data_IF_209329552947
#
_entry.id   IF_209329552947
#
_cell.length_a   1.000
_cell.length_b   1.000
_cell.length_c   1.000
_cell.angle_alpha   90.00
_cell.angle_beta   90.00
_cell.angle_gamma   90.00
#
_symmetry.space_group_name_H-M   'P 1'
#
loop_
_entity.id
_entity.type
_entity.pdbx_description
1 polymer ?
#
# COMPACT_ATOMS: atom_id res chain seq x y z
N UNK A 1 4.39 19.70 27.38
CA UNK A 1 4.43 20.19 26.06
C UNK A 1 2.97 20.33 25.39
N UNK A 2 2.77 21.62 25.14
CA UNK A 2 2.16 22.24 24.66
C UNK A 2 0.75 22.25 23.54
N UNK A 3 -0.52 21.55 24.47
CA UNK A 3 -1.35 21.31 23.30
C UNK A 3 -1.58 22.20 22.48
N UNK A 4 -1.65 23.56 22.51
CA UNK A 4 -1.29 24.67 21.35
C UNK A 4 -0.55 24.90 20.24
N UNK A 5 0.70 24.31 20.67
CA UNK A 5 2.00 24.04 19.83
C UNK A 5 1.90 23.99 18.47
N UNK A 6 1.13 22.47 18.57
CA UNK A 6 0.79 21.70 17.10
C UNK A 6 -0.40 22.43 16.20
N UNK A 7 -1.16 23.19 17.14
CA UNK A 7 -2.18 23.73 16.20
C UNK A 7 -1.42 25.18 15.45
N UNK A 8 -0.67 25.77 16.40
CA UNK A 8 -0.12 27.12 15.60
C UNK A 8 0.62 26.87 14.53
N UNK A 9 1.43 25.32 14.54
CA UNK A 9 2.09 25.10 13.06
C UNK A 9 1.73 24.51 12.11
N UNK A 10 0.41 23.88 12.45
CA UNK A 10 -0.24 23.24 11.52
C UNK A 10 -1.24 24.30 11.16
N UNK A 11 -1.68 25.82 11.66
CA UNK A 11 -1.99 26.94 10.91
C UNK A 11 -1.14 28.03 10.23
N UNK A 12 0.17 27.76 10.38
CA UNK A 12 0.90 28.36 9.86
C UNK A 12 1.58 28.04 8.62
N UNK A 13 1.66 26.44 8.59
CA UNK A 13 1.78 25.65 7.68
C UNK A 13 0.48 25.86 6.14
N UNK A 14 -0.58 25.64 6.89
CA UNK A 14 -1.80 25.92 6.26
C UNK A 14 -1.62 27.86 5.60
N UNK A 15 -1.46 28.37 6.16
CA UNK A 15 -1.54 29.40 5.26
C UNK A 15 -0.13 29.64 4.95
N UNK A 16 1.04 29.51 4.99
CA UNK A 16 2.25 29.19 4.11
C UNK A 16 1.54 28.33 2.19
N UNK A 17 1.34 27.32 2.64
CA UNK A 17 0.68 26.90 1.50
C UNK A 17 -0.55 27.32 0.97
N UNK A 18 -1.26 27.99 1.50
CA UNK A 18 -2.61 28.42 0.97
C UNK A 18 -1.75 30.10 0.30
N UNK A 19 -0.86 30.75 0.73
CA UNK A 19 -0.21 31.70 0.14
C UNK A 19 0.87 31.29 -0.77
N UNK A 20 1.42 30.51 -0.71
CA UNK A 20 1.98 29.88 -2.09
C UNK A 20 1.38 29.18 -3.11
N UNK A 21 0.36 28.62 -2.94
CA UNK A 21 -0.32 28.51 -4.21
C UNK A 21 -1.27 29.71 -4.61
N UNK A 22 -1.70 30.63 -3.62
CA UNK A 22 -2.28 31.61 -3.90
C UNK A 22 -1.38 33.17 -5.08
N UNK A 23 -0.07 32.98 -4.41
CA UNK A 23 0.63 33.67 -5.19
C UNK A 23 1.55 33.19 -6.30
N UNK A 24 1.70 32.23 -6.29
CA UNK A 24 1.85 31.44 -8.02
C UNK A 24 0.74 31.43 -9.09
N UNK A 25 -0.43 31.47 -8.27
CA UNK A 25 -1.46 31.99 -9.38
C UNK A 25 -1.77 33.03 -9.97
N UNK A 26 -1.68 34.28 -9.14
CA UNK A 26 -1.27 35.24 -9.40
C UNK A 26 -0.71 36.37 -10.32
N UNK A 27 0.68 35.66 -10.09
CA UNK A 27 1.79 35.96 -10.78
C UNK A 27 2.14 35.41 -12.27
N UNK A 28 1.29 34.92 -12.96
CA UNK A 28 1.07 34.51 -14.29
C UNK A 28 0.80 34.99 -15.00
N UNK A 29 0.54 36.31 -15.68
CA UNK A 29 -0.20 36.09 -16.18
C UNK A 29 0.00 35.55 -17.90
N UNK A 30 -1.16 34.94 -18.16
CA UNK A 30 -1.00 33.98 -19.27
C UNK A 30 -1.19 34.63 -20.61
N UNK A 31 0.45 34.88 -21.25
CA UNK A 31 -0.02 35.17 -22.67
C UNK A 31 0.08 34.07 -23.36
N UNK A 32 -1.39 33.65 -24.00
CA UNK A 32 -1.44 32.80 -25.35
C UNK A 32 -0.49 32.83 -25.77
N UNK A 33 0.31 31.60 -26.15
CA UNK A 33 1.17 31.54 -26.86
C UNK A 33 0.74 30.74 -28.12
N UNK A 34 1.11 30.55 -28.97
CA UNK A 34 0.19 29.24 -30.22
C UNK A 34 1.37 28.01 -29.90
N UNK A 35 0.22 26.61 -29.98
CA UNK A 35 1.11 25.71 -30.22
C UNK A 35 2.01 25.04 -29.44
N UNK A 36 1.69 24.55 -27.84
CA UNK A 36 2.44 24.16 -27.00
C UNK A 36 1.60 22.50 -27.28
N UNK A 37 2.69 21.77 -28.22
CA UNK A 37 2.62 20.13 -27.86
C UNK A 37 1.94 19.93 -26.60
N UNK A 38 0.46 19.84 -26.72
CA UNK A 38 -0.25 18.87 -25.50
C UNK A 38 0.31 17.57 -25.09
N UNK A 39 1.13 17.67 -24.29
CA UNK A 39 2.14 16.75 -23.71
C UNK A 39 1.23 15.97 -22.43
N UNK A 40 0.35 15.01 -22.69
CA UNK A 40 -0.65 14.18 -21.98
C UNK A 40 0.30 13.67 -20.38
N UNK A 41 -0.27 13.90 -19.33
CA UNK A 41 -0.19 13.45 -18.12
C UNK A 41 -0.76 11.52 -17.85
N UNK A 42 0.23 11.03 -18.16
CA UNK A 42 0.51 9.99 -18.01
C UNK A 42 0.81 9.04 -16.76
N UNK A 43 0.19 8.46 -15.88
CA UNK A 43 0.45 7.65 -14.62
C UNK A 43 0.53 6.08 -14.96
N UNK A 44 1.45 5.61 -14.37
CA UNK A 44 2.14 4.23 -14.38
C UNK A 44 2.07 4.15 -13.06
N UNK A 45 0.98 3.24 -12.33
CA UNK A 45 0.75 3.16 -10.70
C UNK A 45 0.67 1.70 -10.30
N UNK A 46 1.33 0.93 -9.08
CA UNK A 46 0.91 0.10 -8.84
C UNK A 46 -0.56 -0.24 -8.53
N UNK A 47 -0.99 -2.10 -8.99
CA UNK A 47 -3.15 -1.93 -8.62
C UNK A 47 -3.27 -1.73 -7.36
N UNK A 48 -2.68 -1.54 -6.12
CA UNK A 48 -2.79 -1.72 -5.50
C UNK A 48 -3.52 -0.22 -4.79
N UNK A 49 -2.58 0.95 -5.94
CA UNK A 49 -3.18 2.15 -5.88
C UNK A 49 -4.23 2.91 -6.76
N UNK A 50 -4.86 1.57 -7.25
CA UNK A 50 -5.90 2.31 -8.19
C UNK A 50 -7.00 2.88 -7.63
N UNK A 51 -7.69 2.72 -6.92
CA UNK A 51 -8.58 3.43 -5.85
C UNK A 51 -8.25 4.33 -5.33
N UNK A 52 -7.06 4.92 -4.94
CA UNK A 52 -7.29 5.66 -4.37
C UNK A 52 -6.22 6.75 -5.60
N UNK A 53 -5.44 6.34 -6.12
CA UNK A 53 -4.63 7.18 -7.12
C UNK A 53 -5.91 7.63 -8.15
N UNK A 54 -6.93 6.85 -8.54
CA UNK A 54 -8.05 7.71 -9.53
C UNK A 54 -9.43 8.80 -8.86
N UNK A 55 -9.10 8.86 -7.57
CA UNK A 55 -9.54 9.82 -6.68
C UNK A 55 -8.74 10.67 -6.74
N UNK A 56 -7.90 10.87 -6.71
CA UNK A 56 -6.74 12.03 -6.45
C UNK A 56 -6.38 12.67 -8.07
N UNK A 57 -6.32 11.54 -9.40
CA UNK A 57 -6.39 12.01 -10.36
C UNK A 57 -7.55 12.95 -11.19
N UNK A 58 -9.03 12.28 -10.17
CA UNK A 58 -10.48 13.14 -10.41
C UNK A 58 -10.25 14.65 -9.63
N UNK A 59 -9.78 14.73 -8.45
CA UNK A 59 -9.02 16.03 -8.15
C UNK A 59 -8.08 16.96 -8.52
N UNK A 60 -7.17 16.11 -9.09
CA UNK A 60 -5.98 16.92 -10.09
C UNK A 60 -6.67 17.35 -11.20
N UNK A 61 -7.65 16.57 -12.28
CA UNK A 61 -7.97 17.39 -13.63
C UNK A 61 -8.89 18.37 -12.93
N UNK A 62 -9.59 18.50 -11.87
CA UNK A 62 -10.51 19.71 -11.12
C UNK A 62 -9.83 20.73 -11.02
N UNK A 63 -8.48 20.71 -10.46
CA UNK A 63 -7.54 21.58 -10.12
C UNK A 63 -6.43 22.74 -11.45
N UNK A 64 -6.32 21.43 -12.21
CA UNK A 64 -5.37 21.50 -13.34
C UNK A 64 -6.41 21.27 -14.99
N UNK A 65 -7.26 22.00 -15.11
CA UNK A 65 -8.30 21.35 -16.26
C UNK A 65 -7.75 21.56 -17.64
N UNK A 66 -6.40 22.49 -17.71
CA UNK A 66 -5.54 22.57 -19.21
C UNK A 66 -4.56 21.16 -19.50
N UNK A 67 -4.51 20.62 -18.43
CA UNK A 67 -3.80 19.40 -18.05
C UNK A 67 -4.06 18.50 -18.85
N UNK A 68 -3.76 17.76 -19.90
CA UNK A 68 -4.70 16.59 -20.42
C UNK A 68 -4.21 15.22 -19.81
N UNK A 69 -4.68 14.47 -19.40
CA UNK A 69 -4.89 13.98 -18.60
C UNK A 69 -4.77 12.33 -19.62
N UNK A 70 -3.81 11.60 -19.30
CA UNK A 70 -4.19 10.47 -19.98
C UNK A 70 -4.75 9.07 -19.32
N UNK A 71 -5.07 7.90 -19.80
CA UNK A 71 -5.62 6.71 -19.32
C UNK A 71 -4.41 6.47 -18.34
N UNK A 72 -4.86 6.58 -16.73
CA UNK A 72 -3.98 5.59 -15.83
C UNK A 72 -3.32 4.38 -16.37
N UNK A 73 -2.73 3.53 -16.22
CA UNK A 73 -2.16 1.74 -15.96
C UNK A 73 -1.96 1.61 -15.23
N UNK A 74 -3.01 0.40 -14.18
CA UNK A 74 -2.76 -0.08 -12.76
C UNK A 74 -2.43 -1.06 -13.23
N UNK A 75 -0.95 -1.58 -12.66
CA UNK A 75 -0.54 -3.25 -12.79
C UNK A 75 0.35 -3.83 -11.63
N UNK A 76 0.98 -4.56 -11.93
CA UNK A 76 1.85 -5.06 -11.18
C UNK A 76 3.15 -3.93 -10.74
N UNK A 77 4.38 -3.36 -9.78
CA UNK A 77 5.08 -2.38 -9.59
C UNK A 77 6.21 -2.82 -10.85
N UNK A 78 6.23 -4.26 -11.18
CA UNK A 78 7.01 -4.75 -11.73
C UNK A 78 7.28 -4.36 -13.40
N UNK A 79 5.89 -5.01 -13.76
CA UNK A 79 4.57 -4.39 -14.87
C UNK A 79 4.83 -2.94 -15.30
N UNK A 80 4.80 -2.05 -14.88
CA UNK A 80 4.34 -0.89 -14.59
C UNK A 80 6.03 -0.79 -14.56
N UNK A 81 6.93 -0.61 -14.02
CA UNK A 81 8.82 0.00 -14.41
C UNK A 81 8.87 -0.63 -15.73
N UNK A 82 8.50 -1.58 -15.71
CA UNK A 82 9.27 -2.75 -17.32
C UNK A 82 8.76 -1.84 -18.47
N UNK A 83 6.91 -1.59 -18.08
CA UNK A 83 6.53 -1.02 -19.50
C UNK A 83 6.95 0.71 -19.58
N UNK A 84 7.51 1.59 -18.64
CA UNK A 84 8.15 2.90 -18.56
C UNK A 84 9.25 2.58 -19.60
N UNK A 85 10.43 1.50 -18.82
CA UNK A 85 11.53 1.11 -19.48
C UNK A 85 11.44 1.35 -21.25
N UNK A 86 10.44 0.31 -21.55
CA UNK A 86 10.01 0.22 -22.79
C UNK A 86 9.08 1.10 -23.54
N UNK A 87 8.35 2.17 -23.14
CA UNK A 87 7.23 2.94 -23.96
C UNK A 87 7.86 4.68 -23.79
N UNK A 88 8.63 4.85 -22.51
CA UNK A 88 8.97 6.32 -21.87
C UNK A 88 8.05 7.05 -22.09
N UNK A 89 6.76 6.84 -21.04
CA UNK A 89 5.21 7.64 -21.83
C UNK A 89 4.55 8.17 -20.42
N UNK A 90 5.01 7.53 -19.28
CA UNK A 90 4.73 7.91 -17.81
C UNK A 90 5.16 9.44 -17.25
N UNK A 91 4.51 10.33 -16.68
CA UNK A 91 4.84 11.31 -16.11
C UNK A 91 5.52 11.16 -15.03
N UNK A 92 4.57 10.07 -14.13
CA UNK A 92 5.04 9.84 -12.99
C UNK A 92 4.66 7.57 -12.86
N UNK A 93 5.50 7.69 -12.16
CA UNK A 93 5.73 5.71 -12.06
C UNK A 93 5.91 5.97 -10.27
N UNK A 94 4.40 4.88 -9.93
CA UNK A 94 4.28 4.46 -8.80
C UNK A 94 4.42 2.98 -8.33
N UNK A 95 5.22 2.64 -7.50
CA UNK A 95 5.51 1.21 -6.72
C UNK A 95 5.05 0.93 -5.72
N UNK A 96 4.37 -0.02 -5.31
CA UNK A 96 3.94 -0.38 -3.98
C UNK A 96 5.19 -1.46 -3.36
N UNK A 97 6.34 -0.76 -3.73
CA UNK A 97 7.52 -1.87 -2.94
C UNK A 97 8.86 -0.69 -3.28
N UNK A 98 9.57 -0.93 -2.01
CA UNK A 98 11.03 0.24 -2.34
C UNK A 98 11.75 -0.40 -3.20
N UNK A 99 11.89 -1.37 -3.74
CA UNK A 99 13.12 -1.86 -4.76
C UNK A 99 12.41 -1.81 -5.78
N UNK A 100 11.56 -2.00 -6.22
CA UNK A 100 11.17 -2.22 -7.71
C UNK A 100 11.68 -1.36 -8.81
N UNK A 101 11.20 0.43 -8.31
CA UNK A 101 11.84 2.15 -8.68
C UNK A 101 13.45 1.44 -9.16
N UNK A 102 14.15 1.50 -7.86
CA UNK A 102 15.43 1.30 -8.04
C UNK A 102 15.83 0.08 -9.03
N UNK A 103 15.40 -1.06 -8.50
CA UNK A 103 16.30 -1.99 -9.53
C UNK A 103 15.65 -2.39 -10.75
N UNK A 104 14.54 -1.05 -11.77
CA UNK A 104 14.77 -1.09 -13.16
C UNK A 104 14.62 0.21 -13.48
N UNK A 105 14.42 1.06 -13.05
CA UNK A 105 14.39 2.36 -13.71
C UNK A 105 15.56 3.23 -13.53
N UNK A 106 16.53 2.86 -12.49
CA UNK A 106 18.06 3.18 -12.31
C UNK A 106 18.61 2.67 -13.38
N UNK A 107 19.02 1.10 -13.39
CA UNK A 107 19.76 1.00 -14.29
C UNK A 107 19.45 1.33 -15.73
N UNK A 108 18.03 1.84 -16.18
CA UNK A 108 17.81 1.96 -17.14
C UNK A 108 17.90 3.86 -17.65
N UNK A 109 18.41 4.70 -16.24
CA UNK A 109 18.41 5.90 -16.18
C UNK A 109 17.55 6.56 -16.98
N UNK A 110 16.19 6.37 -16.35
CA UNK A 110 15.10 6.50 -16.56
C UNK A 110 14.36 7.49 -15.08
N UNK A 111 15.60 7.07 -14.10
CA UNK A 111 15.29 7.76 -12.26
C UNK A 111 16.36 7.44 -11.36
N UNK A 112 16.56 8.61 -10.85
CA UNK A 112 17.85 8.46 -9.70
C UNK A 112 17.04 8.31 -8.77
N UNK A 113 15.86 8.33 -8.38
CA UNK A 113 15.41 9.07 -6.64
C UNK A 113 14.25 7.92 -6.52
N UNK A 114 13.60 7.94 -5.52
CA UNK A 114 12.16 7.69 -5.35
C UNK A 114 11.77 8.14 -4.28
N UNK A 115 10.48 8.61 -4.10
CA UNK A 115 9.80 8.85 -2.76
C UNK A 115 9.09 8.01 -1.80
N UNK A 116 9.50 7.36 -1.02
CA UNK A 116 8.27 6.97 0.00
C UNK A 116 7.13 7.81 0.20
N UNK A 117 5.93 7.92 -0.01
CA UNK A 117 4.69 8.73 0.52
C UNK A 117 3.92 8.33 1.23
N UNK A 118 3.51 6.98 1.25
CA UNK A 118 2.79 6.06 2.78
C UNK A 118 2.75 4.67 2.38
N UNK A 119 2.64 4.13 3.12
CA UNK A 119 2.49 2.37 3.53
C UNK A 119 1.09 2.02 4.07
N UNK A 120 0.72 0.55 3.34
CA UNK A 120 -0.82 -0.08 3.95
C UNK A 120 -0.26 -1.35 5.05
N UNK A 121 -1.69 -2.14 5.50
CA UNK A 121 -0.99 -2.91 6.10
C UNK A 121 -1.94 -4.14 5.13
N UNK A 122 -1.57 -5.24 6.01
CA UNK A 122 -2.27 -6.83 5.37
C UNK A 122 -3.71 -6.23 6.19
N UNK A 123 -4.57 -7.20 6.02
CA UNK A 123 -5.94 -7.20 6.70
C UNK A 123 -6.73 -8.73 6.17
N UNK A 124 -7.65 -9.24 7.06
CA UNK A 124 -8.25 -10.43 6.60
C UNK A 124 -9.89 -9.91 6.02
N UNK A 125 -10.03 -10.41 4.92
CA UNK A 125 -11.25 -10.21 4.57
C UNK A 125 -12.16 -11.53 5.06
N UNK A 126 -13.10 -11.29 5.22
CA UNK A 126 -13.77 -12.32 6.19
C UNK A 126 -15.62 -12.68 5.83
N UNK A 127 -15.93 -13.65 5.44
CA UNK A 127 -17.16 -13.90 4.82
C UNK A 127 -18.68 -13.75 6.30
N UNK A 128 -18.75 -13.12 6.20
CA UNK A 128 -20.43 -13.08 7.53
C UNK A 128 -21.32 -14.08 7.12
N UNK A 129 -21.74 -14.47 6.30
CA UNK A 129 -22.27 -15.13 6.03
C UNK A 129 -21.95 -17.41 6.52
N UNK A 130 -21.12 -16.90 6.68
CA UNK A 130 -20.34 -18.14 7.48
C UNK A 130 -20.28 -18.33 9.26
N UNK A 131 -20.71 -18.94 10.07
CA UNK A 131 -20.60 -19.03 11.38
C UNK A 131 -19.02 -18.84 12.11
N UNK A 132 -18.19 -19.14 11.24
CA UNK A 132 -16.84 -18.75 11.65
C UNK A 132 -16.52 -17.76 11.46
N UNK A 133 -16.93 -17.06 9.79
CA UNK A 133 -16.59 -15.59 10.17
C UNK A 133 -17.03 -14.43 10.73
N UNK A 134 -18.70 -14.75 11.49
CA UNK A 134 -19.24 -14.02 12.13
C UNK A 134 -18.07 -14.42 13.68
N UNK A 135 -17.93 -15.61 14.33
CA UNK A 135 -17.39 -15.47 15.22
C UNK A 135 -15.91 -14.62 15.47
N UNK A 136 -15.18 -15.08 14.38
CA UNK A 136 -14.19 -14.39 13.95
C UNK A 136 -14.00 -12.38 14.59
N UNK A 137 -14.99 -12.34 13.41
CA UNK A 137 -15.54 -10.92 13.34
C UNK A 137 -16.04 -10.57 15.09
N UNK A 138 -16.99 -11.30 15.91
CA UNK A 138 -17.25 -10.72 17.04
C UNK A 138 -15.56 -11.00 18.07
N UNK A 139 -14.98 -11.91 17.98
CA UNK A 139 -13.64 -11.98 18.37
C UNK A 139 -12.76 -10.49 18.45
N UNK A 140 -12.72 -10.06 16.73
CA UNK A 140 -11.95 -9.21 16.62
C UNK A 140 -12.53 -8.05 17.03
N UNK A 141 -14.32 -7.89 17.30
CA UNK A 141 -14.79 -6.50 17.89
C UNK A 141 -14.64 -6.74 19.19
N UNK A 142 -14.02 -7.70 20.01
CA UNK A 142 -13.62 -7.95 21.43
C UNK A 142 -11.74 -7.38 21.68
N UNK A 143 -11.32 -8.03 20.60
CA UNK A 143 -9.97 -7.63 20.79
C UNK A 143 -9.40 -6.15 20.36
N UNK A 144 -10.23 -5.27 19.92
CA UNK A 144 -10.08 -3.67 20.06
C UNK A 144 -10.70 -2.80 20.83
N UNK A 145 -11.38 -3.69 22.07
CA UNK A 145 -11.93 -2.92 23.02
C UNK A 145 -10.87 -3.22 24.42
N UNK A 146 -9.58 -4.41 23.87
CA UNK A 146 -9.07 -4.82 24.79
C UNK A 146 -7.45 -3.79 24.80
N UNK A 147 -6.95 -4.12 26.08
CA UNK A 147 -5.70 -3.21 25.86
C UNK A 147 -4.62 -4.24 25.61
N UNK A 148 -3.74 -3.72 24.24
CA UNK A 148 -2.99 -4.91 23.18
C UNK A 148 -1.63 -5.60 23.98
N UNK A 149 -1.41 -6.63 23.95
CA UNK A 149 -0.41 -7.14 24.20
C UNK A 149 -0.45 -7.97 26.01
N UNK A 150 -1.78 -7.65 26.22
CA UNK A 150 -2.41 -8.56 27.31
C UNK A 150 -2.59 -9.65 27.23
N UNK A 151 -3.02 -10.32 28.50
CA UNK A 151 -3.10 -12.07 28.14
C UNK A 151 -4.53 -11.98 28.02
N UNK A 152 -5.35 -11.31 28.26
CA UNK A 152 -6.60 -11.15 27.38
C UNK A 152 -6.77 -11.39 26.22
N UNK A 153 -6.19 -10.21 25.90
CA UNK A 153 -5.90 -9.71 24.30
C UNK A 153 -5.05 -11.10 23.31
N UNK A 154 -4.03 -11.58 24.10
CA UNK A 154 -3.42 -12.15 23.25
C UNK A 154 -4.18 -13.52 23.25
N UNK A 155 -5.17 -13.65 24.25
CA UNK A 155 -5.59 -15.26 24.61
C UNK A 155 -7.12 -15.45 23.16
N UNK A 156 -7.20 -13.44 23.06
CA UNK A 156 -8.50 -13.90 21.94
C UNK A 156 -7.79 -13.83 20.36
N UNK A 157 -6.94 -12.95 20.17
CA UNK A 157 -6.02 -13.40 19.10
C UNK A 157 -5.53 -14.78 18.63
N UNK A 158 -5.55 -15.70 19.76
CA UNK A 158 -5.45 -17.23 19.68
C UNK A 158 -6.64 -17.54 19.42
N UNK A 159 -7.80 -17.98 19.99
CA UNK A 159 -8.92 -17.80 19.40
C UNK A 159 -9.48 -17.38 17.83
N UNK A 160 -9.06 -16.55 17.43
CA UNK A 160 -9.20 -15.65 15.98
C UNK A 160 -8.04 -17.00 15.38
N UNK A 161 -7.21 -16.86 15.49
CA UNK A 161 -5.96 -17.91 14.70
C UNK A 161 -6.53 -19.26 14.88
N UNK A 162 -6.79 -19.42 16.01
CA UNK A 162 -7.29 -21.24 15.90
C UNK A 162 -8.42 -21.54 15.14
N UNK A 163 -9.27 -20.38 14.94
CA UNK A 163 -10.64 -20.24 14.11
C UNK A 163 -9.98 -20.77 12.22
N UNK A 164 -8.89 -19.55 11.97
CA UNK A 164 -8.96 -19.58 10.79
C UNK A 164 -7.77 -20.49 10.31
N UNK A 165 -6.71 -20.50 10.87
CA UNK A 165 -5.69 -21.72 10.94
C UNK A 165 -6.01 -23.01 11.36
N UNK A 166 -6.53 -23.51 12.22
CA UNK A 166 -6.46 -24.65 12.83
C UNK A 166 -7.63 -25.35 12.83
N UNK A 167 -9.09 -24.45 12.38
CA UNK A 167 -10.23 -25.34 12.58
C UNK A 167 -10.09 -26.35 11.37
N UNK A 168 -10.26 -27.83 10.97
CA UNK A 168 -10.01 -28.17 10.11
C UNK A 168 -11.32 -27.84 8.88
N UNK A 169 -12.37 -27.47 9.45
CA UNK A 169 -13.62 -27.06 8.75
C UNK A 169 -13.72 -25.35 7.79
N UNK A 170 -12.77 -24.55 8.26
CA UNK A 170 -12.42 -23.45 7.46
C UNK A 170 -11.49 -23.28 6.38
N UNK A 171 -11.09 -23.22 5.16
CA UNK A 171 -10.56 -22.48 4.16
C UNK A 171 -10.54 -21.12 4.00
N UNK A 172 -9.25 -20.87 3.68
CA UNK A 172 -8.65 -19.21 3.16
C UNK A 172 -8.22 -19.44 1.61
N UNK A 173 -8.27 -18.21 1.45
CA UNK A 173 -8.07 -17.76 0.32
C UNK A 173 -6.59 -17.24 0.14
N UNK A 174 -5.83 -17.33 -0.54
CA UNK A 174 -4.68 -16.72 -0.85
C UNK A 174 -4.08 -16.36 -2.06
N UNK A 175 -3.12 -15.47 -2.35
CA UNK A 175 -2.74 -15.04 -3.62
C UNK A 175 -1.55 -16.11 -3.75
N UNK A 176 -1.22 -16.44 -4.97
CA UNK A 176 0.19 -17.07 -5.48
C UNK A 176 1.15 -16.10 -5.00
N UNK A 177 2.62 -16.31 -4.40
CA UNK A 177 3.33 -14.99 -3.80
C UNK A 177 4.31 -15.13 -5.30
N UNK A 178 4.32 -15.87 -6.45
CA UNK A 178 5.13 -15.98 -7.66
C UNK A 178 4.49 -14.59 -8.34
N UNK A 179 2.87 -14.45 -8.77
CA UNK A 179 1.93 -13.18 -9.12
C UNK A 179 1.85 -12.46 -8.66
N UNK A 180 1.47 -12.44 -6.93
CA UNK A 180 0.68 -11.44 -6.52
C UNK A 180 1.85 -10.89 -5.13
N UNK A 181 2.40 -9.98 -4.63
CA UNK A 181 2.69 -9.82 -3.53
C UNK A 181 2.16 -9.91 -2.37
N UNK A 182 1.16 -9.46 -2.30
CA UNK A 182 0.05 -9.95 -1.20
C UNK A 182 0.20 -11.63 -0.84
N UNK A 183 0.20 -12.61 -1.56
CA UNK A 183 0.33 -14.07 -1.66
C UNK A 183 1.94 -14.30 -0.57
N UNK A 184 3.00 -13.77 -0.46
CA UNK A 184 3.82 -14.03 0.04
C UNK A 184 3.49 -12.92 1.69
N UNK A 185 3.01 -12.27 1.46
CA UNK A 185 2.78 -11.16 2.57
C UNK A 185 2.15 -11.88 3.38
N UNK A 186 1.00 -12.46 3.25
CA UNK A 186 -0.22 -13.41 3.70
C UNK A 186 0.73 -14.62 4.50
N UNK A 187 1.97 -15.21 3.83
CA UNK A 187 2.43 -16.19 4.67
C UNK A 187 3.23 -15.85 6.10
N UNK A 188 3.92 -14.14 5.49
CA UNK A 188 4.96 -13.59 6.37
C UNK A 188 3.71 -13.38 7.58
N UNK A 189 2.61 -12.87 7.25
CA UNK A 189 1.63 -12.37 8.60
C UNK A 189 1.28 -13.37 9.18
N UNK A 190 1.13 -14.74 8.48
CA UNK A 190 0.83 -16.08 9.23
C UNK A 190 2.19 -16.40 10.08
N UNK A 191 3.68 -16.24 10.19
CA UNK A 191 4.53 -16.24 10.24
C UNK A 191 4.97 -15.68 12.01
N UNK A 192 4.44 -14.49 11.42
CA UNK A 192 4.79 -13.41 12.33
C UNK A 192 3.80 -13.50 13.97
N UNK A 193 2.25 -13.79 13.14
CA UNK A 193 0.94 -14.64 14.16
C UNK A 193 2.03 -15.98 14.96
N UNK A 194 2.55 -16.72 14.22
CA UNK A 194 3.18 -17.72 14.90
C UNK A 194 3.91 -17.84 15.75
N UNK A 195 4.74 -16.64 15.55
CA UNK A 195 5.53 -16.04 16.63
C UNK A 195 5.52 -15.43 17.44
N UNK A 196 4.35 -14.42 17.58
CA UNK A 196 3.73 -13.38 18.27
C UNK A 196 2.76 -14.10 19.88
N UNK A 197 2.22 -15.01 18.73
CA UNK A 197 1.04 -16.09 19.79
C UNK A 197 1.38 -16.95 20.60
N UNK A 198 2.11 -17.59 19.67
CA UNK A 198 2.41 -19.40 19.87
C UNK A 198 3.90 -19.46 20.34
N UNK A 199 5.01 -18.72 19.64
CA UNK A 199 6.50 -18.42 20.18
C UNK A 199 7.08 -19.39 19.11
N UNK A 200 6.34 -19.53 18.25
CA UNK A 200 6.68 -20.59 17.08
C UNK A 200 5.90 -20.21 15.19
N UNK A 201 7.42 -19.69 14.59
CA UNK A 201 7.12 -19.09 13.20
C UNK A 201 6.34 -20.17 12.30
N UNK A 202 6.66 -20.80 12.18
CA UNK A 202 5.65 -22.01 11.35
C UNK A 202 4.84 -22.58 11.80
N UNK A 203 4.14 -22.51 13.24
CA UNK A 203 3.09 -22.89 13.49
C UNK A 203 1.67 -22.77 13.22
N UNK A 204 1.26 -21.98 12.82
CA UNK A 204 -0.15 -21.30 11.61
C UNK A 204 0.45 -21.30 10.28
N UNK A 205 1.70 -21.30 9.97
CA UNK A 205 1.97 -21.44 8.27
C UNK A 205 1.78 -22.77 7.93
N UNK A 206 2.06 -23.54 8.45
CA UNK A 206 2.61 -25.08 8.60
C UNK A 206 0.85 -25.32 8.89
N UNK A 207 -0.09 -25.35 9.30
CA UNK A 207 -1.37 -25.75 9.77
C UNK A 207 -1.89 -25.54 8.00
N UNK A 208 -1.67 -24.16 7.60
CA UNK A 208 -2.71 -23.82 6.07
C UNK A 208 -1.39 -24.42 4.73
N UNK A 209 -0.46 -24.34 4.81
CA UNK A 209 0.20 -24.43 3.86
C UNK A 209 0.79 -25.65 3.91
N UNK A 210 0.79 -26.57 4.50
CA UNK A 210 1.44 -27.72 4.45
C UNK A 210 -0.48 -28.65 4.26
N UNK A 211 -0.98 -28.46 4.10
CA UNK A 211 -2.70 -28.95 3.99
C UNK A 211 -3.11 -28.25 3.11
N UNK A 212 -3.16 -28.66 1.67
CA UNK A 212 -3.71 -28.69 -0.09
C UNK A 212 -5.14 -27.72 0.33
N UNK A 213 -5.52 -29.15 1.39
CA UNK A 213 -7.44 -28.58 1.59
C UNK A 213 -7.77 -27.60 2.25
N UNK A 214 -6.66 -26.71 2.83
CA UNK A 214 -7.17 -25.85 3.85
C UNK A 214 -6.82 -24.48 2.84
N UNK A 215 -6.42 -24.20 1.72
CA UNK A 215 -6.37 -22.94 0.99
C UNK A 215 -6.65 -23.32 0.14
N UNK A 216 -7.49 -21.90 -0.98
CA UNK A 216 -7.90 -22.10 -2.22
C UNK A 216 -6.52 -21.23 -2.73
N UNK A 217 -5.39 -21.10 -3.64
CA UNK A 217 -4.81 -20.21 -4.48
C UNK A 217 -5.63 -19.78 -5.43
N UNK A 218 -5.35 -18.38 -5.85
CA UNK A 218 -5.55 -17.70 -7.18
C UNK A 218 -4.66 -16.77 -7.45
N UNK A 219 -4.29 -16.34 -8.46
CA UNK A 219 -3.69 -15.48 -9.10
C UNK A 219 -3.30 -13.91 -8.75
N UNK A 220 -4.80 -13.26 -8.39
CA UNK A 220 -5.41 -12.26 -7.26
C UNK A 220 -6.38 -12.52 -6.40
N UNK A 221 -6.40 -11.53 -5.67
CA UNK A 221 -7.51 -11.12 -4.24
C UNK A 221 -9.05 -11.51 -4.71
N UNK A 222 -9.03 -10.29 -6.32
CA UNK A 222 -10.60 -10.39 -6.98
C UNK A 222 -10.89 -11.65 -7.02
N UNK A 223 -10.20 -12.65 -7.61
CA UNK A 223 -10.56 -14.03 -8.41
C UNK A 223 -11.25 -14.64 -6.98
N UNK A 224 -10.19 -14.35 -5.69
CA UNK A 224 -10.71 -15.02 -4.26
C UNK A 224 -11.94 -14.61 -4.08
N UNK A 225 -11.91 -12.96 -3.77
CA UNK A 225 -13.35 -12.53 -3.21
C UNK A 225 -14.66 -12.81 -4.20
N UNK A 226 -14.43 -12.85 -5.74
CA UNK A 226 -15.53 -13.75 -6.82
C UNK A 226 -15.93 -15.40 -5.83
N UNK A 227 -14.83 -16.04 -5.72
CA UNK A 227 -15.23 -17.46 -4.81
C UNK A 227 -15.70 -17.31 -3.81
N UNK A 228 -14.80 -16.21 -2.69
CA UNK A 228 -15.80 -16.22 -1.33
C UNK A 228 -17.29 -15.94 -1.68
N UNK A 229 -17.87 -14.93 -2.19
CA UNK A 229 -19.27 -14.82 -2.82
C UNK A 229 -20.06 -15.32 -3.15
N UNK A 230 -19.42 -15.97 -4.00
CA UNK A 230 -20.60 -17.48 -4.71
C UNK A 230 -20.80 -18.54 -4.36
N UNK A 231 -20.24 -19.44 -2.63
CA UNK A 231 -20.76 -20.50 -2.52
C UNK A 231 -20.04 -20.56 -1.27
N UNK A 232 -19.63 -19.10 -0.68
CA UNK A 232 -18.87 -19.31 0.94
C UNK A 232 -17.73 -20.60 1.24
N UNK A 233 -17.43 -21.02 -0.12
CA UNK A 233 -16.01 -21.94 0.33
C UNK A 233 -14.84 -21.63 0.86
N UNK A 234 -14.77 -20.30 0.71
CA UNK A 234 -13.32 -19.36 1.41
C UNK A 234 -14.46 -18.89 2.26
N UNK A 235 -13.72 -18.72 3.37
CA UNK A 235 -14.27 -17.99 4.59
C UNK A 235 -13.52 -16.81 5.35
N UNK A 236 -12.70 -16.79 4.88
CA UNK A 236 -11.27 -16.23 4.74
C UNK A 236 -10.44 -15.80 3.77
N UNK A 237 -10.19 -14.37 3.23
CA UNK A 237 -8.68 -14.17 2.35
C UNK A 237 -7.99 -13.45 3.33
N UNK A 238 -6.63 -14.08 3.20
CA UNK A 238 -5.22 -13.20 3.95
C UNK A 238 -4.93 -12.80 3.17
N UNK A 239 -4.69 -12.77 1.79
CA UNK A 239 -3.69 -12.06 0.88
C UNK A 239 -4.93 -10.78 0.31
N UNK A 240 -4.49 -9.75 1.50
CA UNK A 240 -5.51 -8.75 1.21
C UNK A 240 -4.93 -7.58 1.75
N UNK A 241 -4.72 -6.38 1.11
CA UNK A 241 -4.49 -5.19 1.94
C UNK A 241 -5.34 -3.77 2.11
N UNK A 242 -5.17 -3.29 3.53
CA UNK A 242 -6.56 -2.48 4.18
C UNK A 242 -6.65 -1.30 2.68
N UNK A 243 -5.64 -1.30 1.46
CA UNK A 243 -5.91 -0.55 0.69
C UNK A 243 -6.73 -0.78 -0.66
N UNK A 244 -6.80 -1.94 -0.32
CA UNK A 244 -7.74 -2.61 -1.56
C UNK A 244 -9.33 -3.19 -0.95
N UNK A 245 -9.35 -3.70 0.25
CA UNK A 245 -10.20 -4.55 0.76
C UNK A 245 -11.15 -3.34 1.28
N UNK A 246 -10.85 -2.48 1.76
CA UNK A 246 -11.99 -0.75 2.08
C UNK A 246 -12.68 -0.74 1.15
N UNK A 247 -12.62 -0.46 -0.23
CA UNK A 247 -13.04 -0.37 -1.43
C UNK A 247 -13.96 -1.26 -1.98
N UNK A 248 -13.16 -2.69 -1.81
CA UNK A 248 -13.90 -3.95 -2.23
C UNK A 248 -15.08 -4.29 -1.69
N UNK A 249 -14.42 -4.44 -0.06
CA UNK A 249 -15.58 -4.64 1.01
C UNK A 249 -16.91 -4.07 0.71
N UNK A 250 -16.56 -2.30 0.54
CA UNK A 250 -17.61 -1.47 -0.01
C UNK A 250 -18.59 -1.72 -0.73
N UNK A 251 -17.65 -1.91 -2.13
CA UNK A 251 -18.36 -2.18 -3.71
C UNK A 251 -19.41 -4.04 -3.45
N UNK A 252 -19.10 -4.82 -2.55
CA UNK A 252 -19.79 -5.67 -2.69
C UNK A 252 -20.81 -6.00 -1.31
N UNK A 253 -20.62 -4.90 -0.38
CA UNK A 253 -21.64 -4.92 0.46
C UNK A 253 -22.91 -4.09 -0.11
N UNK A 254 -22.67 -2.95 -1.08
CA UNK A 254 -23.70 -2.49 -2.44
C UNK A 254 -24.09 -3.16 -3.32
N UNK A 255 -23.77 -4.27 -3.05
CA UNK A 255 -24.46 -5.36 -4.00
C UNK A 255 -24.85 -6.52 -3.32
N UNK A 256 -24.98 -6.38 -1.93
CA UNK A 256 -26.07 -7.35 -1.76
C UNK A 256 -25.02 -8.17 -0.69
N UNK A 257 -23.76 -8.34 -0.80
CA UNK A 257 -22.59 -9.28 0.33
C UNK A 257 -22.43 -9.43 1.33
N UNK A 258 -23.07 -10.00 2.06
CA UNK A 258 -21.88 -9.66 3.87
C UNK A 258 -20.84 -10.02 3.92
N UNK A 259 -20.18 -9.21 3.44
CA UNK A 259 -18.62 -9.41 3.80
C UNK A 259 -18.37 -8.61 4.86
N UNK A 260 -16.76 -8.59 5.05
CA UNK A 260 -16.22 -7.31 5.89
C UNK A 260 -14.53 -7.57 5.80
N UNK A 261 -13.98 -6.74 6.22
CA UNK A 261 -12.67 -6.97 6.55
C UNK A 261 -12.49 -6.99 8.55
N UNK A 262 -11.42 -7.29 8.32
CA UNK A 262 -10.80 -7.26 10.33
C UNK A 262 -9.14 -6.54 9.88
N UNK A 263 -9.13 -5.66 10.95
CA UNK A 263 -7.13 -5.10 10.83
C UNK A 263 -6.89 -6.31 12.03
N UNK A 264 -5.18 -6.26 11.54
CA UNK A 264 -4.36 -7.06 12.30
C UNK A 264 -3.52 -6.15 13.62
N UNK A 265 -3.06 -6.85 14.21
CA UNK A 265 -2.16 -6.03 15.42
C UNK A 265 -0.70 -5.31 14.28
N UNK A 266 -0.17 -4.17 15.34
CA UNK A 266 1.26 -3.84 14.39
C UNK A 266 2.03 -4.80 14.18
N UNK A 267 2.21 -5.95 15.23
CA UNK A 267 3.12 -6.87 15.49
C UNK A 267 3.30 -7.79 14.23
N UNK A 268 2.01 -7.86 13.11
CA UNK A 268 1.88 -8.84 12.51
C UNK A 268 1.08 -8.80 11.09
N UNK A 269 0.60 -7.35 11.26
CA UNK A 269 0.25 -6.83 9.72
C UNK A 269 1.08 -6.34 8.93
N UNK A 270 2.12 -6.36 9.09
CA UNK A 270 3.62 -5.92 8.09
C UNK A 270 2.96 -4.25 7.81
N UNK A 271 2.29 -3.38 8.37
CA UNK A 271 1.68 -1.71 8.38
C UNK A 271 2.37 -0.75 9.48
N UNK A 272 3.38 -1.08 10.61
CA UNK A 272 4.03 -0.73 11.20
C UNK A 272 5.46 -0.09 10.72
N UNK A 273 6.05 0.85 10.59
CA UNK A 273 6.83 0.73 10.64
C UNK A 273 7.92 1.05 11.73
N UNK A 274 7.40 1.24 12.86
CA UNK A 274 8.14 0.45 14.15
C UNK A 274 8.66 -1.01 14.31
N UNK A 275 7.94 -1.52 13.62
CA UNK A 275 7.86 -3.12 13.56
C UNK A 275 9.36 -3.49 12.44
N UNK A 276 9.69 -3.13 11.64
CA UNK A 276 10.26 -3.65 11.01
C UNK A 276 11.37 -4.50 11.12
N UNK A 277 12.27 -4.03 12.27
CA UNK A 277 13.10 -5.57 12.68
C UNK A 277 12.46 -7.09 13.43
N UNK A 278 11.51 -6.50 13.62
CA UNK A 278 10.99 -7.69 13.70
C UNK A 278 9.62 -8.37 12.77
N UNK A 279 9.28 -7.64 11.60
CA UNK A 279 9.25 -8.00 10.56
C UNK A 279 10.35 -9.24 9.71
N UNK A 280 11.59 -8.85 9.49
CA UNK A 280 12.69 -9.47 9.25
C UNK A 280 12.86 -10.38 10.37
N UNK A 281 12.52 -11.04 11.28
CA UNK A 281 12.65 -11.92 11.93
C UNK A 281 12.11 -13.35 11.32
N UNK A 282 11.42 -13.37 10.03
CA UNK A 282 10.82 -14.57 9.41
C UNK A 282 11.15 -14.21 7.99
N UNK A 283 11.03 -15.36 6.98
CA UNK A 283 11.35 -15.28 5.59
C UNK A 283 10.71 -16.16 5.01
N UNK A 284 9.88 -15.90 3.86
CA UNK A 284 8.92 -17.09 3.05
C UNK A 284 9.98 -17.86 2.05
N UNK A 285 10.28 -19.02 2.19
CA UNK A 285 10.62 -19.89 1.09
C UNK A 285 9.65 -20.60 0.21
N UNK A 286 9.69 -20.04 -0.74
CA UNK A 286 8.30 -20.90 -1.65
C UNK A 286 9.13 -21.17 -3.38
N UNK A 287 8.62 -22.33 -3.36
CA UNK A 287 8.84 -23.04 -4.72
C UNK A 287 7.06 -23.39 -5.50
N UNK A 288 7.85 -23.41 -6.67
CA UNK A 288 6.92 -23.69 -7.72
C UNK A 288 7.40 -23.09 -9.20
N UNK A 289 6.79 -24.72 -9.77
CA UNK A 289 7.16 -24.90 -11.30
C UNK A 289 8.88 -25.36 -11.17
N UNK A 290 9.35 -25.73 -10.36
CA UNK A 290 10.77 -25.63 -10.23
C UNK A 290 11.80 -24.49 -9.60
N UNK A 291 10.93 -23.49 -9.58
CA UNK A 291 11.65 -22.44 -9.12
C UNK A 291 12.11 -22.12 -7.77
N UNK A 292 12.65 -22.25 -6.70
CA UNK A 292 12.53 -21.66 -5.53
C UNK A 292 12.84 -20.06 -5.37
N UNK A 293 12.19 -19.24 -4.36
CA UNK A 293 12.29 -17.91 -4.21
C UNK A 293 11.94 -17.83 -2.85
N UNK A 294 12.85 -16.75 -1.83
CA UNK A 294 12.87 -16.64 0.00
C UNK A 294 12.83 -14.84 -0.39
N UNK A 295 11.40 -15.07 0.08
CA UNK A 295 10.67 -13.55 0.44
C UNK A 295 11.45 -12.90 1.78
N UNK A 296 11.62 -11.43 1.95
CA UNK A 296 11.66 -10.96 2.74
C UNK A 296 10.80 -10.44 3.62
N UNK A 297 10.09 -10.59 4.65
CA UNK A 297 9.06 -9.80 5.53
C UNK A 297 9.68 -8.66 5.89
N UNK A 298 8.66 -7.55 5.16
CA UNK A 298 8.94 -6.29 5.42
C UNK A 298 7.88 -5.68 4.75
N UNK A 299 7.02 -4.16 5.63
CA UNK A 299 6.35 -3.56 5.51
C UNK A 299 5.76 -2.91 3.75
N UNK A 300 4.35 -3.07 3.21
CA UNK A 300 4.08 -2.55 2.41
C UNK A 300 4.21 -0.72 2.11
N UNK A 301 5.33 -0.51 1.23
CA UNK A 301 5.40 1.26 1.37
C UNK A 301 5.13 1.51 -0.16
N UNK A 302 4.52 2.36 -0.67
CA UNK A 302 4.66 2.86 -1.91
C UNK A 302 5.45 3.96 -2.11
N UNK A 303 5.87 3.90 -2.89
CA UNK A 303 6.96 5.09 -3.24
C UNK A 303 6.77 5.38 -4.95
N UNK A 304 7.29 6.41 -4.87
CA UNK A 304 6.78 7.41 -6.07
C UNK A 304 7.87 8.07 -7.37
N UNK A 305 7.85 7.91 -8.18
CA UNK A 305 9.50 9.01 -8.92
C UNK A 305 8.42 9.49 -9.71
N UNK A 306 9.59 11.08 -10.43
CA UNK A 306 9.29 11.11 -12.04
C UNK A 306 10.34 10.47 -13.05
N UNK A 307 10.23 10.39 -14.23
CA UNK A 307 10.92 9.84 -14.92
C UNK A 307 11.51 10.66 -15.82
N UNK A 308 12.88 10.87 -15.77
CA UNK A 308 13.94 12.06 -16.37
C UNK A 308 13.56 12.18 -17.64
N UNK A 309 12.44 11.88 -18.38
CA UNK A 309 12.38 11.36 -19.90
C UNK A 309 10.98 12.19 -19.83
N UNK A 310 10.05 12.68 -18.68
CA UNK A 310 8.96 13.63 -18.80
C UNK A 310 9.01 14.78 -19.33
N UNK A 311 8.55 15.10 -20.45
CA UNK A 311 7.97 16.51 -21.23
C UNK A 311 7.15 17.24 -20.06
N UNK A 312 6.60 17.28 -19.36
CA UNK A 312 5.35 17.85 -19.00
C UNK A 312 5.84 17.92 -17.36
N UNK A 313 7.27 18.34 -16.75
CA UNK A 313 7.60 17.98 -15.36
C UNK A 313 6.69 18.28 -14.65
N UNK A 314 6.30 19.92 -14.18
CA UNK A 314 5.74 20.77 -14.22
C UNK A 314 4.37 19.39 -13.78
N UNK A 315 4.06 19.18 -14.42
CA UNK A 315 2.02 17.94 -14.05
C UNK A 315 2.42 17.43 -13.74
N UNK A 316 3.76 16.65 -13.25
CA UNK A 316 3.82 15.57 -12.35
C UNK A 316 4.40 15.79 -10.68
N UNK A 317 5.23 17.12 -10.52
CA UNK A 317 5.30 18.47 -9.50
C UNK A 317 4.04 18.47 -9.07
N UNK A 318 3.27 18.70 -9.77
CA UNK A 318 1.81 19.29 -9.42
C UNK A 318 1.03 17.95 -8.54
N UNK A 319 1.02 17.12 -9.02
CA UNK A 319 0.35 15.96 -8.55
C UNK A 319 0.88 15.55 -7.33
N UNK A 320 2.34 15.20 -7.34
CA UNK A 320 3.43 15.11 -6.35
C UNK A 320 2.59 16.00 -4.69
N UNK A 321 2.61 17.02 -5.24
CA UNK A 321 2.24 18.23 -4.33
C UNK A 321 0.42 17.90 -3.99
N UNK A 322 -0.07 17.58 -4.86
CA UNK A 322 -1.34 17.16 -4.40
C UNK A 322 -1.23 16.13 -3.25
N UNK A 323 -0.62 14.65 -3.50
CA UNK A 323 -0.21 13.72 -2.34
C UNK A 323 -0.03 13.91 -1.12
N UNK A 324 0.73 15.12 -0.83
CA UNK A 324 1.46 15.53 -0.05
C UNK A 324 0.52 16.68 0.74
N UNK A 325 -0.73 17.28 0.01
CA UNK A 325 -1.59 18.18 0.34
C UNK A 325 -2.73 17.62 1.67
N UNK A 326 -3.32 18.39 2.40
CA UNK A 326 -4.12 18.07 2.96
C UNK A 326 -4.82 17.25 2.56
N UNK A 327 -6.11 17.23 1.20
CA UNK A 327 -6.56 16.69 0.72
C UNK A 327 -6.33 15.44 0.06
N UNK A 328 -5.01 15.35 -0.50
CA UNK A 328 -4.45 14.33 -1.09
C UNK A 328 -4.13 12.91 0.46
N UNK A 329 -3.52 13.60 1.53
CA UNK A 329 -3.48 13.04 2.91
C UNK A 329 -4.68 12.07 3.15
N UNK A 330 -6.07 13.09 2.92
CA UNK A 330 -6.87 12.59 3.48
C UNK A 330 -7.89 11.37 2.51
N UNK A 331 -7.42 11.78 1.15
CA UNK A 331 -7.86 10.14 0.08
C UNK A 331 -6.90 8.88 0.05
N UNK A 332 -5.65 9.76 0.54
CA UNK A 332 -4.95 8.05 0.99
C UNK A 332 -5.24 7.67 2.03
N UNK A 333 -5.85 8.33 3.03
CA UNK A 333 -6.14 7.54 4.51
C UNK A 333 -7.62 7.52 3.97
N UNK A 334 -8.37 7.39 3.74
CA UNK A 334 -9.61 7.22 3.45
C UNK A 334 -9.92 5.83 2.77
N UNK A 335 -8.63 5.64 2.16
CA UNK A 335 -8.31 4.03 1.52
C UNK A 335 -6.85 3.45 2.03
N UNK A 336 -7.17 3.43 3.04
CA UNK A 336 -6.57 2.62 4.47
C UNK A 336 -4.58 2.93 3.91
N UNK A 337 -4.37 3.96 3.26
CA UNK A 337 -3.08 3.83 2.61
C UNK A 337 -2.59 5.39 4.31
N UNK A 338 -1.81 4.84 5.06
CA UNK A 338 -1.12 5.97 6.06
C UNK A 338 -0.05 6.59 5.34
N UNK A 339 -0.06 8.22 4.90
CA UNK A 339 0.89 8.88 4.54
C UNK A 339 2.66 9.07 5.22
N UNK A 340 3.60 9.11 4.45
CA UNK A 340 4.52 9.30 5.20
C UNK A 340 4.76 10.81 4.66
N UNK A 341 5.10 11.52 6.01
CA UNK A 341 5.36 12.80 6.17
C UNK A 341 5.89 13.59 7.09
N UNK A 342 7.41 13.63 6.91
CA UNK A 342 7.99 14.10 5.49
C UNK A 342 8.25 12.76 4.34
N UNK A 343 8.08 12.66 3.65
CA UNK A 343 8.18 11.35 2.80
C UNK A 343 9.58 11.41 2.57
N UNK A 344 9.79 9.92 2.21
CA UNK A 344 11.14 9.33 2.38
C UNK A 344 12.03 9.11 0.71
N UNK A 345 12.78 10.17 0.43
CA UNK A 345 13.68 9.72 -0.81
C UNK A 345 14.96 9.11 -0.34
N UNK A 346 14.84 7.47 -1.12
CA UNK A 346 16.26 6.97 -1.74
C UNK A 346 16.64 7.16 -3.06
N UNK A 347 17.81 7.02 -3.11
CA UNK A 347 18.69 7.41 -4.38
C UNK A 347 19.11 9.07 -4.43
N UNK A 348 19.51 9.61 -5.51
CA UNK A 348 19.61 10.78 -4.92
C UNK A 348 18.92 12.09 -5.33
N UNK A 349 19.04 12.97 -3.97
CA UNK A 349 18.53 13.66 -3.28
C UNK A 349 18.07 14.75 -4.27
N UNK A 350 19.47 15.27 -5.07
CA UNK A 350 19.71 16.63 -5.71
C UNK A 350 18.62 16.53 -6.76
N UNK A 351 18.19 15.45 -7.36
CA UNK A 351 17.68 15.34 -8.42
C UNK A 351 15.92 15.51 -8.53
N UNK A 352 15.24 15.37 -6.95
CA UNK A 352 14.21 15.90 -6.18
C UNK A 352 14.09 17.27 -6.71
N UNK A 353 12.75 17.31 -7.35
CA UNK A 353 12.42 18.57 -7.30
C UNK A 353 12.01 19.65 -6.50
N UNK A 354 12.50 21.08 -6.44
CA UNK A 354 12.76 21.96 -5.66
C UNK A 354 11.43 22.09 -4.77
N UNK A 355 10.24 22.20 -5.47
CA UNK A 355 8.90 22.28 -4.71
C UNK A 355 8.70 21.28 -3.78
N UNK A 356 9.34 19.58 -4.18
CA UNK A 356 9.00 18.88 -3.68
C UNK A 356 9.55 18.37 -2.14
N UNK A 357 10.64 18.93 -2.27
CA UNK A 357 11.79 19.19 -1.09
C UNK A 357 11.67 19.48 0.29
N UNK A 358 10.51 20.52 0.07
CA UNK A 358 9.94 20.67 1.71
C UNK A 358 9.08 19.93 1.90
N UNK A 359 8.44 18.90 0.96
CA UNK A 359 7.65 17.58 1.96
C UNK A 359 8.83 16.58 2.11
N UNK A 360 9.72 16.36 1.72
CA UNK A 360 10.83 15.21 1.71
C UNK A 360 12.26 15.41 2.66
N UNK A 361 12.45 14.16 2.98
CA UNK A 361 13.81 14.10 3.79
C UNK A 361 14.94 12.72 3.24
N UNK A 362 15.78 13.34 3.33
CA UNK A 362 16.54 12.01 2.22
C UNK A 362 16.80 10.62 3.51
N UNK A 363 16.63 9.49 3.11
CA UNK A 363 17.03 8.54 3.91
C UNK A 363 17.80 8.05 4.75
N UNK A 364 19.41 9.07 4.11
CA UNK A 364 20.04 9.23 5.68
C UNK A 364 19.99 9.46 6.64
N UNK A 365 19.18 10.70 6.55
CA UNK A 365 18.46 10.94 8.33
C UNK A 365 17.97 9.95 8.69
N UNK A 366 17.15 8.79 8.35
CA UNK A 366 16.12 8.01 8.76
C UNK A 366 16.75 6.72 8.89
N UNK A 367 17.08 6.59 9.78
CA UNK A 367 18.57 5.31 10.19
C UNK A 367 17.77 4.29 10.24
N UNK A 368 16.56 4.54 10.51
CA UNK A 368 15.68 2.99 10.97
C UNK A 368 14.80 2.74 9.98
N UNK A 369 14.70 3.57 8.89
CA UNK A 369 13.80 2.65 7.59
C UNK A 369 14.89 2.66 6.44
N UNK A 370 16.06 2.69 6.72
CA UNK A 370 17.93 2.00 5.73
C UNK A 370 16.94 0.57 5.55
N UNK A 371 17.23 0.15 6.35
CA UNK A 371 16.82 -1.85 5.96
C UNK A 371 15.88 -1.94 4.87
N UNK A 372 14.67 -1.11 4.91
CA UNK A 372 13.34 -1.20 3.96
C UNK A 372 13.92 -1.16 2.39
N UNK A 373 14.80 -0.02 2.04
CA UNK A 373 15.74 0.14 0.64
C UNK A 373 16.54 -0.31 0.56
N UNK A 374 16.92 -0.74 -0.72
CA UNK A 374 18.22 -1.43 -1.61
C UNK A 374 18.88 -0.52 -0.55
N UNK A 375 20.20 -1.53 -0.77
CA UNK A 375 21.41 -1.34 0.06
C UNK A 375 22.63 -0.77 -0.73
#
# INVERSE_FOLDING_TARGET
>A
MNKYWYLTIGIIIGLAIGGVLVYTIQNHEIKANPATNITTFNVGAAGTLKFSFSQLLSIYSNYFPSVQQGSPFFAGSGEVAQKEVTTKSYSIVAAADTSTIPSVLFPANLSDYEIAFGYTQMTIIVDLNTPYGREVYSLWNQSIQQIPYSDTWNDTWRKIFNIIALNPNTVVGVSNPFTDPSGYQAQCMLKLAGLTFYGNSSYLWSAIYSNPSKYIMRNTETDLLSLMTANNTVQFILSAYLSNAIPQVQYYQQNGYNITYITLPSAINLGDLSYVNYYKQVNVTWTQLGTTKTFSCKPVIYTITIPSNVQNKQASIDFILLIYSPIGQQVLKSYGIQPINPGIVYGNYTDVPQEIKIFTIPLDNVTNMKGLFPG
#
